data_IF_452245065668
#
_entry.id   IF_452245065668
#
_cell.length_a   1.000
_cell.length_b   1.000
_cell.length_c   1.000
_cell.angle_alpha   90.00
_cell.angle_beta   90.00
_cell.angle_gamma   90.00
#
_symmetry.space_group_name_H-M   'P 1'
#
loop_
_entity.id
_entity.type
_entity.pdbx_description
1 polymer ?
#
# COMPACT_ATOMS: atom_id res chain seq x y z
N UNK A 1 6.49 11.69 -24.88
CA UNK A 1 6.56 11.59 -26.45
C UNK A 1 5.77 10.20 -26.47
N UNK A 2 5.57 9.04 -25.52
CA UNK A 2 5.07 7.73 -25.99
C UNK A 2 3.55 8.23 -25.99
N UNK A 3 3.02 8.62 -25.20
CA UNK A 3 1.39 8.98 -25.05
C UNK A 3 0.73 9.67 -25.94
N UNK A 4 1.51 10.80 -26.19
CA UNK A 4 1.44 11.59 -27.69
C UNK A 4 1.12 10.84 -29.03
N UNK A 5 2.19 9.74 -29.10
CA UNK A 5 2.21 8.95 -30.17
C UNK A 5 1.66 8.11 -30.22
N UNK A 6 0.72 7.55 -29.18
CA UNK A 6 -0.21 7.01 -28.98
C UNK A 6 -1.79 7.32 -29.23
N UNK A 7 -1.68 8.71 -28.87
CA UNK A 7 -3.00 9.85 -29.39
C UNK A 7 -3.83 9.90 -28.01
N UNK A 8 -3.37 9.34 -26.77
CA UNK A 8 -3.75 9.45 -25.37
C UNK A 8 -3.12 10.95 -24.46
N UNK A 9 -2.72 11.22 -25.27
CA UNK A 9 -2.04 12.84 -24.69
C UNK A 9 -2.68 13.77 -26.57
N UNK A 10 -3.35 14.90 -25.98
CA UNK A 10 -3.62 16.15 -27.27
C UNK A 10 -2.39 17.00 -27.13
N UNK A 11 -2.03 17.33 -28.46
CA UNK A 11 -1.01 18.80 -28.91
C UNK A 11 -1.76 19.71 -27.62
N UNK A 12 -0.63 20.58 -26.97
CA UNK A 12 -0.53 21.23 -26.05
C UNK A 12 -1.06 20.92 -25.07
N UNK A 13 -1.46 19.86 -24.56
CA UNK A 13 -2.16 19.18 -23.48
C UNK A 13 -0.60 19.12 -22.32
N UNK A 14 -1.01 19.60 -21.02
CA UNK A 14 -0.08 19.09 -19.83
C UNK A 14 -0.20 17.77 -19.55
N UNK A 15 1.03 16.99 -19.35
CA UNK A 15 1.26 15.59 -18.88
C UNK A 15 0.78 15.08 -17.70
N UNK A 16 -0.68 14.70 -16.97
CA UNK A 16 -0.46 14.37 -15.53
C UNK A 16 -0.89 12.64 -16.09
N UNK A 17 0.04 11.70 -15.33
CA UNK A 17 0.42 10.38 -15.46
C UNK A 17 -0.70 9.76 -15.22
N UNK A 18 -1.59 10.09 -14.32
CA UNK A 18 -2.64 8.99 -13.66
C UNK A 18 -3.62 9.36 -15.01
N UNK A 19 -4.10 10.93 -14.93
CA UNK A 19 -5.28 10.83 -16.01
C UNK A 19 -4.96 10.12 -17.70
N UNK A 20 -3.20 10.10 -17.72
CA UNK A 20 -3.73 9.93 -19.39
C UNK A 20 -3.18 7.99 -19.43
N UNK A 21 -2.94 7.79 -18.03
CA UNK A 21 -2.67 6.42 -18.26
C UNK A 21 -3.51 5.25 -17.30
N UNK A 22 -4.23 5.98 -16.53
CA UNK A 22 -5.31 4.70 -16.24
C UNK A 22 -6.29 4.47 -17.12
N UNK A 23 -7.26 3.76 -17.21
CA UNK A 23 -8.16 3.31 -17.03
C UNK A 23 -9.16 3.81 -16.85
N UNK A 24 -10.39 4.50 -17.21
CA UNK A 24 -11.43 4.84 -16.50
C UNK A 24 -12.14 4.45 -15.74
N UNK A 25 -12.60 3.23 -15.62
CA UNK A 25 -12.86 2.04 -15.19
C UNK A 25 -12.88 1.25 -14.07
N UNK A 26 -11.23 0.52 -14.22
CA UNK A 26 -10.99 -0.25 -13.12
C UNK A 26 -10.69 1.20 -12.03
N UNK A 27 -10.13 1.63 -12.11
CA UNK A 27 -9.69 2.28 -10.87
C UNK A 27 -10.66 2.60 -9.64
N UNK A 28 -12.28 2.79 -10.19
CA UNK A 28 -13.46 3.14 -9.43
C UNK A 28 -13.85 1.97 -9.05
N UNK A 29 -13.86 0.77 -9.94
CA UNK A 29 -14.75 -0.49 -9.53
C UNK A 29 -13.62 -1.24 -8.04
N UNK A 30 -12.21 -0.64 -8.46
CA UNK A 30 -11.06 -1.48 -7.42
C UNK A 30 -11.07 -0.16 -6.20
N UNK A 31 -11.90 0.89 -6.45
CA UNK A 31 -12.13 1.90 -4.72
C UNK A 31 -10.55 2.18 -4.59
N UNK A 32 -9.72 2.60 -5.59
CA UNK A 32 -8.12 3.48 -5.22
C UNK A 32 -8.39 4.44 -4.86
N UNK A 33 -9.36 5.47 -5.25
CA UNK A 33 -9.19 6.58 -4.66
C UNK A 33 -9.44 6.79 -3.00
N UNK A 34 -10.40 6.13 -2.92
CA UNK A 34 -10.51 6.00 -1.48
C UNK A 34 -9.28 5.69 -0.81
N UNK A 35 -8.30 4.22 -1.05
CA UNK A 35 -7.57 4.18 -0.27
C UNK A 35 -6.32 5.21 -0.09
N UNK A 36 -6.08 5.83 -1.71
CA UNK A 36 -4.90 6.91 -2.05
C UNK A 36 -5.76 8.15 -0.59
N UNK A 37 -6.62 8.38 -0.42
CA UNK A 37 -7.43 9.18 0.25
C UNK A 37 -7.44 9.13 1.58
N UNK A 38 -7.52 7.90 2.07
CA UNK A 38 -7.80 7.29 3.02
C UNK A 38 -6.22 7.21 4.28
N UNK A 39 -5.01 6.52 2.95
CA UNK A 39 -3.38 6.69 3.55
C UNK A 39 -3.18 8.07 3.71
N UNK A 40 -3.46 9.20 2.51
CA UNK A 40 -2.91 10.39 2.60
C UNK A 40 -3.78 11.11 4.09
N UNK A 41 -4.79 10.95 4.42
CA UNK A 41 -5.49 11.87 5.51
C UNK A 41 -4.37 11.41 6.73
N UNK A 42 -4.21 9.95 6.92
CA UNK A 42 -3.85 9.19 7.96
C UNK A 42 -2.64 9.76 8.05
N UNK A 43 -1.84 9.66 7.05
CA UNK A 43 -0.35 10.11 6.90
C UNK A 43 0.17 11.83 6.91
N UNK A 44 -1.01 12.05 6.65
CA UNK A 44 -0.65 13.76 6.89
C UNK A 44 -1.53 14.31 7.97
N UNK A 45 -1.94 13.81 8.78
CA UNK A 45 -2.66 13.90 10.09
C UNK A 45 -1.79 14.56 11.10
N UNK A 46 -0.53 14.15 11.07
CA UNK A 46 0.70 13.99 12.05
C UNK A 46 1.61 14.45 12.04
N UNK A 47 2.36 15.49 12.78
CA UNK A 47 3.82 16.41 13.02
C UNK A 47 5.19 15.62 12.69
N UNK A 48 4.94 14.18 13.25
CA UNK A 48 6.30 13.43 13.63
C UNK A 48 5.20 11.86 12.82
N UNK A 49 5.78 11.44 11.88
CA UNK A 49 5.23 10.33 10.93
C UNK A 49 6.53 9.10 11.84
N UNK A 50 6.32 8.00 12.29
CA UNK A 50 6.73 6.65 12.53
C UNK A 50 6.79 5.99 11.96
N UNK A 51 7.44 4.61 12.07
CA UNK A 51 7.09 3.14 11.29
C UNK A 51 5.65 2.72 12.15
N UNK A 52 5.93 2.77 13.47
CA UNK A 52 4.18 2.15 13.68
C UNK A 52 2.87 2.90 13.48
N UNK A 53 3.16 4.01 12.54
CA UNK A 53 1.76 4.87 12.09
C UNK A 53 1.78 4.13 10.77
N UNK A 54 2.62 4.03 10.25
CA UNK A 54 2.79 3.58 8.91
C UNK A 54 2.03 1.89 9.00
N UNK A 55 2.82 0.97 9.92
CA UNK A 55 1.44 -0.16 10.75
C UNK A 55 0.30 0.18 10.37
N UNK A 56 -0.05 1.05 11.17
CA UNK A 56 -1.35 1.24 11.78
C UNK A 56 -2.35 1.68 10.54
N UNK A 57 -1.47 2.65 9.24
CA UNK A 57 -2.43 2.92 8.23
C UNK A 57 -2.64 1.45 7.34
N UNK A 58 -1.29 0.69 7.00
CA UNK A 58 -1.76 -0.49 6.27
C UNK A 58 -2.42 -1.63 7.06
N UNK A 59 -2.74 -1.51 7.53
CA UNK A 59 -3.86 -2.24 9.08
C UNK A 59 -5.04 -1.77 8.44
N UNK A 60 -5.58 -0.34 8.22
CA UNK A 60 -6.82 0.06 8.28
C UNK A 60 -7.67 -0.61 7.89
N UNK A 61 -8.79 -0.98 7.96
CA UNK A 61 -10.22 -1.62 7.32
C UNK A 61 -11.07 -0.10 7.19
N UNK A 62 -11.80 -0.16 6.06
CA UNK A 62 -13.04 0.82 5.70
C UNK A 62 -14.07 0.80 6.97
N UNK A 63 -14.60 -0.18 7.95
CA UNK A 63 -15.47 -0.01 9.08
C UNK A 63 -13.93 -0.39 10.36
N UNK A 64 -14.49 0.17 11.24
CA UNK A 64 -13.71 -0.12 12.89
C UNK A 64 -14.25 -1.21 13.47
N UNK A 65 -15.64 -2.29 12.72
CA UNK A 65 -16.07 -3.60 13.58
C UNK A 65 -16.03 -4.51 12.60
N UNK A 66 -14.71 -4.58 11.96
CA UNK A 66 -14.26 -4.78 10.74
C UNK A 66 -14.28 -6.69 11.65
N UNK A 67 -14.94 -7.70 10.53
CA UNK A 67 -14.81 -9.04 10.25
C UNK A 67 -14.21 -9.51 9.28
N UNK A 68 -12.67 -10.45 9.27
CA UNK A 68 -12.45 -10.93 7.71
C UNK A 68 -13.24 -11.71 6.85
N UNK A 69 -14.25 -12.04 6.93
CA UNK A 69 -14.80 -12.54 6.28
C UNK A 69 -16.32 -11.33 5.50
N UNK A 70 -15.77 -9.71 5.89
CA UNK A 70 -16.72 -9.18 5.33
C UNK A 70 -15.95 -7.89 4.59
N UNK A 71 -14.68 -8.55 3.70
CA UNK A 71 -13.97 -7.70 3.06
C UNK A 71 -14.49 -6.77 2.25
N UNK A 72 -13.55 -5.37 1.91
CA UNK A 72 -13.75 -4.41 1.33
C UNK A 72 -12.70 -3.87 0.83
N UNK A 73 -12.94 -3.69 -0.86
CA UNK A 73 -11.98 -3.34 -2.07
C UNK A 73 -11.42 -1.60 -1.50
N UNK A 74 -12.18 -1.27 -0.40
CA UNK A 74 -12.17 0.46 -0.28
C UNK A 74 -10.53 -0.13 1.48
N UNK A 75 -10.36 -0.97 1.60
CA UNK A 75 -9.86 -1.36 2.95
C UNK A 75 -8.80 -1.12 2.75
N UNK A 76 -7.46 -0.57 3.24
CA UNK A 76 -5.82 -0.51 2.89
C UNK A 76 -5.59 -1.65 2.89
N UNK A 77 -5.98 -2.90 3.89
CA UNK A 77 -5.72 -4.06 4.34
C UNK A 77 -7.57 -4.75 3.87
N UNK A 78 -6.65 -5.18 2.89
CA UNK A 78 -7.78 -5.83 1.98
C UNK A 78 -8.14 -7.57 2.15
N UNK A 79 -9.48 -7.46 2.46
CA UNK A 79 -9.71 -9.22 2.90
C UNK A 79 -10.13 -9.71 1.84
N UNK A 80 -10.06 -10.85 1.20
CA UNK A 80 -11.09 -11.85 0.53
C UNK A 80 -12.33 -12.15 0.45
N UNK A 81 -13.41 -11.67 -0.07
CA UNK A 81 -14.37 -12.17 0.75
C UNK A 81 -15.70 -12.09 -0.64
N UNK A 82 -15.86 -13.25 -1.11
CA UNK A 82 -17.37 -13.39 -1.98
C UNK A 82 -16.67 -13.36 -3.83
N UNK A 83 -17.41 -13.00 -4.34
CA UNK A 83 -17.15 -13.02 -5.65
C UNK A 83 -16.84 -11.29 -5.87
N UNK A 84 -17.50 -10.39 -5.36
CA UNK A 84 -17.16 -9.14 -5.39
C UNK A 84 -15.97 -8.45 -4.95
N UNK A 85 -14.74 -8.93 -3.93
CA UNK A 85 -13.89 -8.66 -3.46
C UNK A 85 -12.79 -9.98 -3.04
N UNK A 86 -12.45 -10.66 -4.70
CA UNK A 86 -11.44 -11.74 -4.52
C UNK A 86 -9.92 -11.53 -4.23
N UNK A 87 -9.77 -10.02 -3.78
CA UNK A 87 -8.41 -10.20 -3.84
C UNK A 87 -8.18 -9.58 -2.02
N UNK A 88 -7.14 -10.10 -1.57
CA UNK A 88 -6.38 -9.76 -0.35
C UNK A 88 -5.18 -9.16 -0.15
N UNK A 89 -4.68 -8.72 0.66
CA UNK A 89 -3.26 -8.13 0.74
C UNK A 89 -2.43 -9.02 1.17
N UNK A 90 -1.47 -9.70 0.24
CA UNK A 90 -0.76 -10.59 -0.01
C UNK A 90 0.64 -10.68 1.19
N UNK A 91 0.85 -8.97 1.24
CA UNK A 91 1.93 -8.78 2.05
C UNK A 91 2.39 -7.60 2.03
N UNK A 92 2.98 -6.85 2.87
CA UNK A 92 3.12 -5.52 3.28
C UNK A 92 4.46 -5.16 3.95
N UNK A 93 5.16 -4.04 3.21
CA UNK A 93 6.64 -3.70 3.52
C UNK A 93 6.39 -2.15 3.88
N UNK A 94 7.06 -1.81 4.93
CA UNK A 94 7.47 -0.51 5.42
C UNK A 94 9.19 -0.34 5.72
N UNK A 95 9.94 0.49 5.10
CA UNK A 95 11.25 1.26 4.65
C UNK A 95 11.58 1.83 6.09
N UNK A 96 12.15 2.17 6.53
CA UNK A 96 12.76 3.33 7.24
C UNK A 96 14.00 3.41 6.85
N UNK A 97 13.95 4.84 5.95
CA UNK A 97 15.37 5.56 5.73
C UNK A 97 16.02 6.55 6.55
N UNK A 98 16.98 6.30 6.91
CA UNK A 98 17.67 6.92 7.94
C UNK A 98 19.18 7.39 7.60
N UNK A 99 19.02 8.70 7.81
CA UNK A 99 20.71 9.53 7.34
C UNK A 99 22.03 8.60 7.46
N UNK A 100 23.40 8.44 6.80
CA UNK A 100 23.94 7.75 7.03
C UNK A 100 23.94 6.42 8.27
N UNK A 101 22.74 5.45 8.15
CA UNK A 101 22.26 4.16 8.47
C UNK A 101 22.00 3.85 7.78
N UNK A 102 22.38 2.05 8.06
CA UNK A 102 21.45 1.33 6.69
C UNK A 102 19.72 1.72 7.10
N UNK A 103 19.20 1.21 6.19
CA UNK A 103 17.80 1.13 6.23
C UNK A 103 16.95 0.08 6.71
N UNK A 104 16.35 0.03 7.32
CA UNK A 104 15.35 -0.88 8.07
C UNK A 104 14.11 -1.17 7.34
N UNK A 105 13.97 -2.43 6.75
CA UNK A 105 13.12 -3.40 6.28
C UNK A 105 11.99 -3.39 6.93
N UNK A 106 10.87 -3.55 6.92
CA UNK A 106 9.66 -3.98 7.87
C UNK A 106 8.93 -5.29 7.08
N UNK A 107 8.89 -6.05 7.17
CA UNK A 107 7.82 -7.15 5.91
C UNK A 107 7.07 -7.95 6.86
N UNK A 108 5.80 -8.38 6.48
CA UNK A 108 5.02 -9.22 6.63
C UNK A 108 5.29 -10.48 6.26
N UNK A 109 5.45 -11.79 7.09
CA UNK A 109 5.61 -13.42 6.25
C UNK A 109 4.43 -13.74 5.86
N UNK A 110 3.11 -13.46 5.87
CA UNK A 110 1.68 -13.60 5.60
C UNK A 110 0.85 -12.60 4.83
N UNK A 111 -0.15 -13.50 4.52
CA UNK A 111 -1.30 -12.25 3.88
C UNK A 111 -2.36 -11.49 5.51
N UNK A 112 -2.89 -10.20 4.92
CA UNK A 112 -3.33 -9.78 5.70
C UNK A 112 -2.64 -9.14 7.02
N UNK A 113 -2.13 -7.85 6.57
CA UNK A 113 -0.98 -7.05 7.68
C UNK A 113 -1.59 -6.74 9.18
N UNK A 114 -3.10 -6.62 8.82
CA UNK A 114 -3.76 -6.88 10.46
C UNK A 114 -3.50 -7.74 11.36
N UNK A 115 -3.29 -8.97 10.81
CA UNK A 115 -2.78 -10.36 11.59
C UNK A 115 -1.78 -10.89 11.66
N UNK A 116 -0.97 -9.81 10.87
CA UNK A 116 0.70 -10.41 10.50
C UNK A 116 1.36 -9.61 11.29
N UNK A 117 2.65 -9.79 12.12
CA UNK A 117 4.07 -9.22 12.33
C UNK A 117 4.82 -8.87 11.08
N UNK A 118 5.13 -7.35 11.40
CA UNK A 118 6.01 -7.09 10.77
C UNK A 118 7.50 -7.42 11.37
N UNK A 119 8.40 -7.94 10.63
CA UNK A 119 9.73 -7.90 11.28
C UNK A 119 10.98 -7.57 10.48
N UNK A 120 11.68 -6.91 10.99
CA UNK A 120 12.28 -6.00 10.47
C UNK A 120 13.86 -6.96 10.17
N UNK A 121 14.26 -6.39 8.74
CA UNK A 121 15.59 -7.26 8.08
C UNK A 121 16.38 -5.63 7.63
N UNK A 122 17.48 -5.61 7.89
CA UNK A 122 18.84 -5.11 7.87
C UNK A 122 19.67 -5.25 6.77
N UNK A 123 19.75 -4.50 6.10
CA UNK A 123 21.01 -4.86 4.78
C UNK A 123 22.22 -4.32 5.19
N UNK A 124 23.06 -5.38 4.51
CA UNK A 124 24.40 -5.65 5.00
C UNK A 124 24.83 -6.13 6.11
N UNK A 125 23.97 -6.66 6.73
CA UNK A 125 24.26 -7.36 8.15
C UNK A 125 23.97 -9.23 8.05
N UNK A 126 24.80 -10.02 8.12
CA UNK A 126 24.67 -11.67 7.93
C UNK A 126 23.64 -11.62 9.29
N UNK A 127 22.24 -11.85 9.29
CA UNK A 127 21.27 -11.68 10.27
C UNK A 127 21.06 -13.19 10.06
N UNK A 128 21.82 -14.44 9.42
CA UNK A 128 21.81 -16.07 9.82
C UNK A 128 22.76 -16.05 10.35
N UNK A 129 23.21 -15.99 12.01
CA UNK A 129 24.30 -16.54 12.04
C UNK A 129 24.12 -18.22 12.01
N UNK A 130 24.47 -18.94 11.13
CA UNK A 130 24.10 -20.84 11.02
C UNK A 130 24.07 -21.11 12.41
N UNK A 131 23.40 -21.54 12.71
CA UNK A 131 22.48 -22.11 14.29
C UNK A 131 22.89 -23.76 13.35
N UNK A 132 23.92 -24.03 13.55
CA UNK A 132 24.38 -25.38 13.46
C UNK A 132 23.50 -26.49 14.80
#
# INVERSE_FOLDING_TARGET
>A
DFARKKGWLKNGQQLHFRNTFSAWLMPRLAACDYRRNASETKGTSRALFSVKDAFSILRTHEKEDFHPANGSTRSLCMHASGLFTPHQSVGSMVVELRKDKPATVWLTGTSAPCLSLFKPFYFGNDVLEETI
#
